data_IF_503188007643
#
_entry.id   IF_503188007643
#
_cell.length_a   1.000
_cell.length_b   1.000
_cell.length_c   1.000
_cell.angle_alpha   90.00
_cell.angle_beta   90.00
_cell.angle_gamma   90.00
#
_symmetry.space_group_name_H-M   'P 1'
#
loop_
_entity.id
_entity.type
_entity.pdbx_description
1 polymer ?
#
# COMPACT_ATOMS: atom_id res chain seq x y z
N UNK A 1 16.29 4.06 2.51
CA UNK A 1 17.27 4.44 3.90
C UNK A 1 18.32 3.15 3.47
N UNK A 2 17.83 1.94 3.17
CA UNK A 2 19.29 1.21 2.82
C UNK A 2 20.65 1.26 1.90
N UNK A 3 19.24 2.07 0.41
CA UNK A 3 20.16 2.55 -0.83
C UNK A 3 21.03 3.63 -0.31
N UNK A 4 21.27 4.56 0.90
CA UNK A 4 21.54 5.54 1.20
C UNK A 4 23.01 4.57 1.89
N UNK A 5 22.59 3.51 2.87
CA UNK A 5 24.23 3.04 3.39
C UNK A 5 24.90 2.38 2.60
N UNK A 6 24.38 1.78 1.41
CA UNK A 6 25.09 0.82 0.52
C UNK A 6 26.37 1.76 -0.15
N UNK A 7 27.58 0.81 0.21
CA UNK A 7 28.88 1.32 -0.48
C UNK A 7 28.77 1.58 -2.07
N UNK A 8 28.10 2.89 -2.81
CA UNK A 8 28.12 2.97 -4.19
C UNK A 8 29.64 2.55 -4.57
N UNK A 9 31.05 2.85 -3.91
CA UNK A 9 32.10 3.07 -4.52
C UNK A 9 32.48 1.22 -4.70
N UNK A 10 31.39 0.40 -4.63
CA UNK A 10 32.05 -1.02 -5.17
C UNK A 10 31.37 -1.11 -6.96
N UNK A 11 30.51 -0.04 -7.15
CA UNK A 11 30.03 -0.03 -8.38
C UNK A 11 31.29 0.75 -9.10
N UNK A 12 31.80 1.66 -8.16
CA UNK A 12 32.92 2.48 -9.21
C UNK A 12 34.37 1.98 -9.69
N UNK A 13 34.73 2.75 -10.89
CA UNK A 13 36.33 2.18 -11.05
C UNK A 13 37.43 2.32 -10.35
N UNK A 14 37.85 1.43 -10.22
CA UNK A 14 39.27 1.18 -9.21
C UNK A 14 40.21 2.88 -9.27
N UNK A 15 40.75 3.31 -8.10
CA UNK A 15 41.32 4.21 -8.04
C UNK A 15 42.98 3.74 -8.16
N UNK A 16 43.59 4.05 -9.28
CA UNK A 16 44.95 3.83 -8.64
C UNK A 16 45.52 5.32 -8.24
N UNK A 17 45.94 5.19 -6.85
CA UNK A 17 47.03 6.13 -6.21
C UNK A 17 48.18 6.32 -7.18
N UNK A 18 49.07 7.22 -7.66
CA UNK A 18 50.02 6.83 -8.04
C UNK A 18 51.34 7.07 -7.19
N UNK A 19 50.90 7.41 -5.94
CA UNK A 19 52.37 7.25 -4.54
C UNK A 19 52.45 5.96 -3.53
N UNK A 20 51.35 4.97 -3.88
CA UNK A 20 50.93 3.84 -3.09
C UNK A 20 50.67 2.85 -3.76
N UNK A 21 51.56 1.64 -3.54
CA UNK A 21 51.11 0.20 -4.11
C UNK A 21 49.75 -0.55 -3.40
N UNK A 22 49.56 -0.37 -2.12
CA UNK A 22 48.40 -0.51 -1.55
C UNK A 22 46.93 -0.49 -1.59
N UNK A 23 46.00 -1.75 -2.60
CA UNK A 23 44.86 -0.73 -2.71
C UNK A 23 44.10 -0.07 -1.34
N UNK A 24 43.94 0.98 -1.78
CA UNK A 24 42.77 1.61 -0.98
C UNK A 24 41.69 0.61 -0.77
N UNK A 25 41.16 0.52 0.85
CA UNK A 25 39.75 -0.26 1.21
C UNK A 25 38.62 0.43 0.85
N UNK A 26 38.26 -0.28 -0.30
CA UNK A 26 36.63 -0.05 -1.57
C UNK A 26 35.85 0.20 -0.09
N UNK A 27 35.70 -0.85 1.02
CA UNK A 27 34.99 -0.37 2.12
C UNK A 27 35.18 0.24 2.98
N UNK A 28 35.38 1.84 3.03
CA UNK A 28 35.47 2.87 4.09
C UNK A 28 34.96 2.01 5.70
N UNK A 29 33.83 1.93 5.93
CA UNK A 29 33.21 1.50 6.95
C UNK A 29 32.17 0.34 6.80
N UNK A 30 32.52 -0.83 7.74
CA UNK A 30 31.96 -1.62 7.89
C UNK A 30 30.25 -1.18 8.59
N UNK A 31 29.98 -0.39 9.38
CA UNK A 31 28.68 -0.29 9.81
C UNK A 31 28.00 0.48 8.73
N UNK A 32 28.21 1.01 7.74
CA UNK A 32 27.75 1.82 6.53
C UNK A 32 26.79 0.63 5.62
N UNK A 33 27.73 -0.70 5.26
CA UNK A 33 27.20 -1.91 5.17
C UNK A 33 26.24 -2.51 6.07
N UNK A 34 26.74 -3.38 7.03
CA UNK A 34 25.68 -3.68 7.99
C UNK A 34 24.44 -3.05 7.83
N UNK A 35 24.44 -1.66 8.31
CA UNK A 35 22.87 -0.81 8.37
C UNK A 35 22.39 -1.25 7.10
N UNK A 36 22.81 -0.55 5.89
CA UNK A 36 22.45 -1.21 4.59
C UNK A 36 21.88 -2.62 4.94
N UNK A 37 22.56 -3.69 4.88
CA UNK A 37 22.61 -4.94 4.80
C UNK A 37 21.14 -5.65 5.51
N UNK A 38 21.01 -5.09 7.07
CA UNK A 38 20.06 -4.80 7.60
C UNK A 38 18.47 -4.19 7.64
N UNK A 39 19.20 -3.33 7.09
CA UNK A 39 17.55 -2.70 6.35
C UNK A 39 17.16 -2.90 5.38
N UNK A 40 17.81 -3.99 4.29
CA UNK A 40 17.79 -4.52 3.14
C UNK A 40 16.99 -5.66 3.47
N UNK A 41 17.45 -6.34 4.09
CA UNK A 41 16.97 -7.53 4.70
C UNK A 41 15.61 -7.19 5.69
N UNK A 42 15.28 -6.19 6.01
CA UNK A 42 13.97 -5.63 6.78
C UNK A 42 13.24 -5.54 6.07
N UNK A 43 13.42 -4.72 4.76
CA UNK A 43 12.73 -4.31 3.45
C UNK A 43 12.68 -5.30 2.60
N UNK A 44 13.14 -6.73 2.54
CA UNK A 44 12.83 -7.86 2.39
C UNK A 44 11.80 -9.04 3.15
N UNK A 45 12.09 -9.13 4.37
CA UNK A 45 10.77 -9.49 5.11
C UNK A 45 9.77 -8.77 5.34
N UNK A 46 9.25 -7.54 5.35
CA UNK A 46 8.24 -7.03 5.49
C UNK A 46 7.30 -6.70 4.02
N UNK A 47 8.70 -6.83 2.59
CA UNK A 47 8.12 -6.88 1.42
C UNK A 47 9.10 -7.78 0.15
N UNK A 48 8.39 -8.87 0.06
CA UNK A 48 9.67 -10.33 -0.88
C UNK A 48 9.94 -9.87 -1.87
N UNK A 49 9.12 -8.64 -2.61
CA UNK A 49 9.66 -8.25 -3.95
C UNK A 49 10.58 -7.19 -3.84
N UNK A 50 10.84 -6.60 -2.71
CA UNK A 50 12.23 -5.82 -2.83
C UNK A 50 13.64 -6.51 -3.03
N UNK A 51 13.32 -8.60 -3.09
CA UNK A 51 14.60 -9.14 -3.15
C UNK A 51 14.54 -8.72 -4.60
N UNK A 52 13.99 -8.53 -5.49
CA UNK A 52 14.34 -8.06 -7.27
C UNK A 52 15.23 -6.81 -7.25
N UNK A 53 15.17 -5.93 -6.36
CA UNK A 53 16.27 -4.69 -6.07
C UNK A 53 17.38 -4.94 -5.76
N UNK A 54 17.53 -5.75 -4.58
CA UNK A 54 19.15 -5.97 -3.88
C UNK A 54 19.57 -6.98 -4.93
N UNK A 55 18.74 -8.32 -5.46
CA UNK A 55 19.82 -9.16 -6.69
C UNK A 55 19.71 -8.37 -7.79
N UNK A 56 19.62 -7.69 -8.32
CA UNK A 56 20.02 -6.54 -9.05
C UNK A 56 21.09 -5.96 -8.99
N UNK A 57 21.18 -5.25 -7.52
CA UNK A 57 22.42 -4.25 -6.97
C UNK A 57 23.34 -5.22 -7.16
N UNK A 58 23.08 -6.45 -6.09
CA UNK A 58 24.24 -7.40 -5.94
C UNK A 58 24.60 -7.86 -7.33
N UNK A 59 23.95 -8.12 -8.60
CA UNK A 59 24.23 -9.08 -9.65
C UNK A 59 25.04 -8.07 -10.77
N UNK A 60 25.08 -6.40 -10.67
CA UNK A 60 25.63 -5.46 -11.35
C UNK A 60 27.16 -5.18 -10.53
N UNK A 61 26.72 -5.46 -8.62
CA UNK A 61 28.68 -5.16 -8.28
C UNK A 61 29.07 -6.25 -8.50
N UNK A 62 28.94 -7.43 -8.39
CA UNK A 62 29.65 -8.58 -8.28
C UNK A 62 29.94 -8.55 -10.54
N UNK A 63 29.22 -8.88 -10.97
CA UNK A 63 29.61 -9.16 -12.31
C UNK A 63 30.17 -7.65 -13.10
N UNK A 64 29.77 -6.77 -12.55
CA UNK A 64 29.96 -5.41 -13.48
C UNK A 64 29.76 -5.31 -15.08
N UNK A 65 28.64 -5.86 -15.33
CA UNK A 65 28.66 -5.74 -16.95
C UNK A 65 27.92 -4.71 -17.17
N UNK A 66 28.69 -4.25 -18.27
CA UNK A 66 27.64 -2.99 -18.50
C UNK A 66 28.16 -1.63 -17.48
N UNK A 67 29.14 -1.74 -16.61
CA UNK A 67 29.82 -0.49 -15.99
C UNK A 67 31.34 -0.58 -16.42
N UNK A 68 31.86 0.33 -16.73
CA UNK A 68 33.22 1.48 -16.82
C UNK A 68 33.94 1.02 -16.02
N UNK A 69 35.51 1.04 -16.26
CA UNK A 69 36.57 1.24 -15.34
C UNK A 69 37.08 -0.12 -14.81
N UNK A 70 38.00 -0.55 -14.79
CA UNK A 70 38.48 -1.66 -13.53
C UNK A 70 38.15 -1.88 -12.42
N UNK A 71 37.71 -3.23 -12.27
CA UNK A 71 36.83 -3.47 -10.65
C UNK A 71 37.62 -2.88 -9.31
N UNK A 72 37.25 -2.73 -8.85
CA UNK A 72 37.82 -1.99 -7.22
C UNK A 72 37.75 -3.64 -6.42
N UNK A 73 36.87 -4.99 -6.82
CA UNK A 73 36.60 -5.74 -5.87
C UNK A 73 37.81 -6.44 -5.84
N UNK A 74 37.85 -7.09 -4.85
CA UNK A 74 38.77 -8.29 -4.52
C UNK A 74 38.15 -9.22 -3.95
N UNK A 75 38.66 -10.84 -3.79
CA UNK A 75 38.20 -11.63 -3.51
C UNK A 75 38.17 -11.78 -1.85
N UNK A 76 39.15 -11.01 -1.22
CA UNK A 76 38.39 -10.68 0.35
C UNK A 76 37.42 -9.80 0.38
N UNK A 77 37.12 -8.94 -0.41
CA UNK A 77 35.69 -7.82 0.26
C UNK A 77 34.36 -8.47 -0.69
N UNK A 78 35.06 -9.51 -1.39
CA UNK A 78 33.26 -10.68 -1.68
C UNK A 78 33.06 -11.23 -0.66
N UNK A 79 34.31 -12.14 0.02
CA UNK A 79 34.01 -12.56 1.08
C UNK A 79 33.21 -12.17 2.43
N UNK A 80 33.95 -10.60 2.26
CA UNK A 80 33.55 -9.70 3.68
C UNK A 80 32.13 -9.29 3.09
N UNK A 81 31.36 -8.82 2.14
CA UNK A 81 29.96 -9.16 1.78
C UNK A 81 29.28 -10.26 1.80
N UNK A 82 29.70 -11.51 1.72
CA UNK A 82 29.05 -12.58 1.81
C UNK A 82 28.72 -13.38 3.13
N UNK A 83 29.99 -12.49 4.32
CA UNK A 83 30.01 -13.43 5.32
C UNK A 83 28.63 -11.95 6.08
N UNK A 84 28.67 -10.75 5.72
CA UNK A 84 28.14 -9.39 6.63
C UNK A 84 26.49 -9.64 5.67
N UNK A 85 26.10 -10.50 4.85
CA UNK A 85 24.91 -10.85 4.16
C UNK A 85 24.78 -11.43 4.81
N UNK A 86 24.89 -12.75 4.96
CA UNK A 86 24.56 -14.03 5.82
C UNK A 86 24.58 -13.56 7.43
N UNK A 87 25.22 -12.98 8.45
CA UNK A 87 25.33 -12.14 9.87
C UNK A 87 24.21 -11.37 9.36
N UNK A 88 23.76 -10.09 8.99
CA UNK A 88 23.06 -9.20 8.89
C UNK A 88 21.29 -9.89 8.64
N UNK A 89 21.51 -10.80 7.61
CA UNK A 89 19.96 -11.45 6.99
C UNK A 89 19.63 -12.68 8.02
N UNK A 90 20.46 -13.05 8.64
CA UNK A 90 19.95 -14.19 10.03
C UNK A 90 19.71 -13.51 10.93
N UNK A 91 19.98 -12.09 11.11
CA UNK A 91 19.68 -11.47 12.49
C UNK A 91 18.35 -10.48 12.25
N UNK A 92 18.05 -10.57 10.78
CA UNK A 92 16.90 -9.81 10.72
C UNK A 92 15.69 -10.92 10.77
N UNK A 93 16.03 -11.93 9.57
CA UNK A 93 15.28 -13.22 9.68
C UNK A 93 14.75 -13.77 11.62
N UNK A 94 15.65 -13.82 12.27
CA UNK A 94 15.46 -14.45 13.67
C UNK A 94 14.62 -13.45 14.19
N UNK A 95 14.77 -11.84 14.39
CA UNK A 95 13.49 -11.06 14.91
C UNK A 95 12.40 -11.15 14.05
N UNK A 96 12.75 -11.28 13.37
CA UNK A 96 11.10 -11.08 12.69
C UNK A 96 10.47 -13.00 13.16
N UNK A 97 10.80 -13.77 13.14
CA UNK A 97 10.37 -15.17 13.45
C UNK A 97 10.16 -14.73 15.59
N UNK A 98 11.15 -14.63 15.71
CA UNK A 98 10.53 -13.99 17.24
C UNK A 98 9.50 -13.24 17.09
N UNK A 99 9.38 -11.72 16.69
CA UNK A 99 8.10 -11.13 16.93
C UNK A 99 6.92 -11.99 16.47
N UNK A 100 6.87 -13.24 15.33
CA UNK A 100 5.84 -13.62 14.84
C UNK A 100 5.06 -14.48 15.60
N UNK A 101 6.11 -15.18 16.43
CA UNK A 101 5.77 -16.49 17.40
C UNK A 101 5.05 -15.88 18.34
N UNK A 102 5.69 -14.20 18.85
CA UNK A 102 5.36 -14.08 20.43
C UNK A 102 3.81 -13.33 19.90
N UNK A 103 3.73 -13.14 18.51
CA UNK A 103 2.06 -12.49 18.18
C UNK A 103 0.87 -13.55 18.10
N UNK A 104 1.53 -14.52 17.23
CA UNK A 104 0.49 -15.59 16.78
C UNK A 104 0.38 -16.18 17.88
N UNK A 105 1.54 -16.72 18.71
CA UNK A 105 1.52 -18.00 19.80
C UNK A 105 1.62 -18.95 19.29
N UNK A 106 2.27 -19.45 18.00
CA UNK A 106 2.69 -20.33 17.50
C UNK A 106 3.87 -20.27 16.38
N UNK A 107 5.01 -21.24 15.73
CA UNK A 107 6.26 -20.77 15.29
C UNK A 107 5.19 -20.82 13.58
N UNK A 108 5.35 -19.39 12.88
CA UNK A 108 4.78 -19.25 11.94
C UNK A 108 6.02 -18.73 11.02
N UNK A 109 6.13 -18.42 9.85
CA UNK A 109 6.68 -18.22 8.78
C UNK A 109 6.12 -17.10 7.87
N UNK A 110 5.52 -16.20 8.04
CA UNK A 110 4.58 -15.40 7.08
C UNK A 110 5.17 -15.68 5.39
N UNK A 111 6.39 -14.61 5.54
CA UNK A 111 7.11 -14.71 3.96
C UNK A 111 6.82 -16.58 3.34
N UNK A 112 6.72 -17.05 3.70
CA UNK A 112 6.82 -18.46 2.84
C UNK A 112 5.30 -18.80 2.84
N UNK A 113 4.56 -18.84 3.74
CA UNK A 113 3.09 -18.98 3.42
C UNK A 113 2.95 -17.70 2.49
N UNK A 114 2.98 -16.48 2.16
CA UNK A 114 3.06 -15.72 1.48
C UNK A 114 3.16 -16.40 0.15
N UNK A 115 4.12 -17.06 -0.03
CA UNK A 115 5.16 -17.56 -1.18
C UNK A 115 4.28 -18.89 -1.42
N UNK A 116 3.89 -20.14 -0.64
CA UNK A 116 3.04 -20.88 -0.78
C UNK A 116 1.55 -20.42 -1.13
N UNK A 117 1.01 -19.43 -0.50
CA UNK A 117 -0.50 -18.71 -0.94
C UNK A 117 -0.46 -18.17 -2.44
N UNK A 118 0.27 -17.53 -2.60
CA UNK A 118 0.03 -17.04 -4.19
C UNK A 118 0.89 -17.84 -5.23
N UNK A 119 2.00 -18.72 -5.05
CA UNK A 119 2.20 -19.04 -5.87
C UNK A 119 1.37 -20.99 -6.52
N UNK A 120 1.25 -21.39 -5.32
CA UNK A 120 0.41 -22.90 -5.44
C UNK A 120 -1.33 -22.68 -5.40
N UNK A 121 -2.09 -21.28 -4.92
CA UNK A 121 -3.02 -21.33 -4.92
C UNK A 121 -3.57 -20.61 -6.12
N UNK A 122 -3.04 -19.53 -6.92
CA UNK A 122 -3.07 -19.06 -7.77
C UNK A 122 -3.91 -17.71 -7.85
N UNK A 123 -4.38 -17.47 -6.51
CA UNK A 123 -4.98 -16.89 -6.31
C UNK A 123 -4.96 -15.06 -6.07
N UNK A 124 -3.98 -14.72 -6.40
CA UNK A 124 -3.80 -13.36 -7.12
C UNK A 124 -4.73 -13.24 -8.27
N UNK A 125 -4.88 -14.20 -8.83
CA UNK A 125 -6.32 -13.76 -9.96
C UNK A 125 -7.37 -13.57 -9.65
N UNK A 126 -8.16 -13.71 -8.61
CA UNK A 126 -9.21 -13.44 -8.06
C UNK A 126 -9.12 -12.06 -7.47
N UNK A 127 -7.98 -11.50 -7.36
CA UNK A 127 -8.40 -10.04 -6.83
C UNK A 127 -7.63 -9.19 -8.30
N UNK A 128 -7.83 -9.91 -9.39
CA UNK A 128 -8.23 -9.23 -10.88
C UNK A 128 -6.84 -9.42 -11.52
N UNK A 129 -7.14 -9.48 -13.05
CA UNK A 129 -5.70 -9.35 -13.36
C UNK A 129 -5.70 -8.10 -14.57
N UNK A 130 -4.19 -7.51 -14.66
CA UNK A 130 -3.75 -6.48 -15.32
C UNK A 130 -2.92 -6.84 -16.55
N UNK A 131 -3.01 -6.07 -17.91
CA UNK A 131 -2.24 -5.97 -18.44
C UNK A 131 -0.29 -6.16 -18.18
N UNK A 132 0.31 -6.68 -19.22
CA UNK A 132 2.13 -6.73 -19.01
C UNK A 132 2.45 -5.49 -18.82
N UNK A 133 1.85 -4.31 -19.31
CA UNK A 133 2.36 -3.20 -19.70
C UNK A 133 2.01 -2.28 -18.43
N UNK A 134 1.41 -2.61 -17.93
CA UNK A 134 0.33 -1.86 -16.67
C UNK A 134 1.47 -0.98 -15.59
N UNK A 135 2.39 -1.41 -15.17
CA UNK A 135 3.53 -0.71 -14.50
C UNK A 135 4.29 0.02 -15.24
N UNK A 136 4.23 -0.18 -16.97
CA UNK A 136 4.77 1.07 -18.14
C UNK A 136 3.56 2.54 -17.66
N UNK A 137 3.00 1.77 -18.64
CA UNK A 137 1.73 2.76 -18.87
C UNK A 137 1.03 3.63 -17.80
N UNK A 138 0.82 3.10 -16.50
CA UNK A 138 0.08 3.36 -15.02
C UNK A 138 0.93 3.44 -14.32
N UNK A 139 1.35 2.84 -13.84
CA UNK A 139 2.77 2.40 -12.93
C UNK A 139 3.57 3.53 -12.80
N UNK A 140 4.50 3.35 -13.26
CA UNK A 140 5.04 4.78 -13.74
C UNK A 140 4.82 6.37 -13.81
N UNK A 141 3.71 6.32 -14.59
CA UNK A 141 3.24 7.43 -14.66
C UNK A 141 2.43 8.05 -13.21
N UNK A 142 2.29 7.05 -12.74
CA UNK A 142 1.54 7.30 -11.33
C UNK A 142 2.30 7.65 -10.01
N UNK A 143 3.48 7.02 -10.16
CA UNK A 143 4.49 7.39 -8.75
C UNK A 143 5.40 8.46 -9.52
N UNK A 144 5.66 9.40 -10.60
CA UNK A 144 6.63 9.55 -11.03
C UNK A 144 5.70 11.47 -11.00
N UNK A 145 4.46 11.25 -10.97
CA UNK A 145 3.57 12.44 -11.39
C UNK A 145 3.66 13.24 -11.90
N UNK A 146 4.31 14.50 -11.68
CA UNK A 146 5.00 15.76 -13.00
C UNK A 146 6.64 15.14 -12.84
N UNK A 147 7.28 14.71 -12.63
CA UNK A 147 8.40 14.14 -12.35
C UNK A 147 8.74 13.21 -13.62
N UNK A 148 7.68 12.72 -13.98
CA UNK A 148 7.41 11.47 -15.16
C UNK A 148 8.49 11.67 -16.54
N UNK A 149 8.50 13.12 -17.72
CA UNK A 149 9.10 13.19 -18.39
C UNK A 149 10.55 13.20 -18.08
N UNK A 150 11.32 13.72 -17.19
CA UNK A 150 12.90 13.04 -16.40
C UNK A 150 12.87 12.14 -16.33
N UNK A 151 11.92 11.04 -15.60
CA UNK A 151 12.42 9.99 -15.29
C UNK A 151 12.43 9.21 -16.38
N UNK A 152 11.98 9.36 -17.55
CA UNK A 152 11.96 8.43 -18.36
C UNK A 152 13.00 8.76 -19.60
N UNK A 153 13.27 10.36 -19.46
CA UNK A 153 14.79 10.75 -20.29
C UNK A 153 15.80 10.29 -19.17
N UNK A 154 15.83 10.32 -18.41
CA UNK A 154 16.96 9.63 -17.24
C UNK A 154 17.25 8.20 -17.69
N UNK A 155 16.43 7.15 -17.91
CA UNK A 155 16.07 5.69 -17.98
C UNK A 155 16.60 5.67 -18.78
N UNK A 156 16.22 6.26 -20.37
CA UNK A 156 16.54 5.87 -21.90
C UNK A 156 18.34 6.62 -22.01
N UNK A 157 19.17 7.87 -21.28
CA UNK A 157 20.16 8.24 -20.70
C UNK A 157 21.08 8.19 -19.63
N UNK A 158 20.79 7.53 -18.87
CA UNK A 158 21.04 7.37 -17.70
C UNK A 158 23.05 7.70 -17.35
N UNK A 159 23.50 7.76 -18.13
CA UNK A 159 24.63 8.52 -17.96
C UNK A 159 25.36 9.91 -18.66
N UNK A 160 24.22 10.20 -19.67
CA UNK A 160 24.64 11.55 -20.56
C UNK A 160 24.78 12.53 -19.41
N UNK A 161 23.95 12.65 -18.08
CA UNK A 161 24.40 13.89 -16.83
C UNK A 161 25.58 13.19 -16.17
N UNK A 162 26.02 12.44 -16.19
CA UNK A 162 27.24 12.04 -15.24
C UNK A 162 28.84 12.42 -15.26
N UNK A 163 29.30 13.10 -14.29
CA UNK A 163 30.36 13.84 -14.52
C UNK A 163 31.88 13.09 -14.06
N UNK A 164 31.50 11.81 -13.76
CA UNK A 164 32.27 10.94 -13.59
C UNK A 164 31.89 9.04 -13.88
N UNK A 165 33.06 8.49 -14.22
CA UNK A 165 32.55 7.44 -14.60
C UNK A 165 31.93 6.15 -13.21
N UNK A 166 32.00 6.68 -11.91
CA UNK A 166 31.83 6.18 -10.85
C UNK A 166 30.44 6.62 -10.95
N UNK A 167 29.67 7.95 -10.91
CA UNK A 167 28.58 8.48 -11.53
C UNK A 167 27.44 7.54 -12.46
N UNK A 168 28.22 7.41 -13.03
CA UNK A 168 27.91 6.53 -14.38
C UNK A 168 27.47 5.43 -13.91
N UNK A 169 28.17 4.75 -13.37
CA UNK A 169 28.34 3.47 -13.06
C UNK A 169 27.38 3.29 -12.34
N UNK A 170 26.92 3.97 -10.97
CA UNK A 170 26.24 4.13 -9.90
C UNK A 170 24.45 4.50 -10.47
N UNK A 171 24.72 5.12 -11.64
CA UNK A 171 22.74 5.94 -12.25
C UNK A 171 22.58 4.54 -13.52
N UNK A 172 23.37 3.74 -13.80
CA UNK A 172 23.40 2.90 -14.61
C UNK A 172 22.86 1.72 -14.09
N UNK A 173 23.39 1.22 -12.89
CA UNK A 173 22.90 -0.10 -11.51
C UNK A 173 21.22 0.84 -11.33
N UNK A 174 21.14 1.43 -10.73
CA UNK A 174 20.15 2.30 -10.47
C UNK A 174 18.78 2.28 -11.63
N UNK A 175 19.71 2.23 -13.03
CA UNK A 175 18.47 2.38 -14.20
C UNK A 175 17.92 0.89 -14.52
N UNK A 176 18.93 -0.09 -14.31
CA UNK A 176 19.01 -1.80 -14.47
C UNK A 176 18.27 -2.06 -13.39
N UNK A 177 17.97 -1.62 -12.54
CA UNK A 177 17.15 -2.21 -11.00
C UNK A 177 15.82 -1.50 -11.55
N UNK A 178 15.69 -0.58 -11.74
CA UNK A 178 14.06 -0.44 -12.44
C UNK A 178 13.48 -1.25 -13.49
N UNK A 179 15.00 -1.20 -14.58
CA UNK A 179 14.41 -2.50 -15.62
C UNK A 179 13.56 -3.60 -15.21
N UNK A 180 14.94 -4.60 -14.41
CA UNK A 180 14.86 -5.94 -13.83
C UNK A 180 13.55 -5.88 -13.09
N UNK A 181 13.08 -4.76 -12.12
CA UNK A 181 12.00 -5.01 -11.19
C UNK A 181 10.83 -4.96 -11.94
N UNK A 182 10.79 -3.49 -12.75
CA UNK A 182 9.43 -3.48 -13.58
C UNK A 182 9.43 -4.43 -14.61
N UNK A 183 10.64 -5.45 -15.10
CA UNK A 183 10.21 -6.61 -16.08
C UNK A 183 9.88 -7.91 -15.57
N UNK A 184 10.82 -7.96 -14.23
CA UNK A 184 10.38 -9.29 -13.74
C UNK A 184 8.47 -9.29 -13.10
N UNK A 185 8.05 -8.00 -12.44
CA UNK A 185 6.95 -7.60 -12.13
C UNK A 185 5.60 -7.35 -13.07
N UNK A 186 5.83 -7.62 -14.12
CA UNK A 186 5.17 -7.12 -15.75
C UNK A 186 4.58 -8.51 -15.89
N UNK A 187 5.44 -9.40 -15.63
CA UNK A 187 5.26 -11.21 -15.76
C UNK A 187 4.26 -11.51 -15.06
N UNK A 188 3.95 -11.38 -13.54
CA UNK A 188 2.77 -11.41 -12.73
C UNK A 188 1.34 -11.03 -12.93
N UNK A 189 -0.08 -11.88 -13.04
CA UNK A 189 -0.64 -11.72 -13.36
C UNK A 189 -1.44 -10.39 -12.88
N UNK A 190 -1.58 -10.15 -11.52
CA UNK A 190 -2.29 -9.24 -10.41
C UNK A 190 -0.67 -8.64 -10.72
N UNK A 191 -1.19 -7.32 -10.43
CA UNK A 191 -0.49 -5.96 -10.21
C UNK A 191 -1.11 -4.80 -9.26
N UNK A 192 -0.22 -4.64 -8.87
CA UNK A 192 -0.51 -3.05 -8.06
C UNK A 192 0.43 -2.18 -7.98
N UNK A 193 -0.06 -0.73 -7.94
CA UNK A 193 1.66 0.11 -7.77
C UNK A 193 2.54 0.10 -6.46
N UNK A 194 2.10 -0.03 -5.72
CA UNK A 194 2.77 -0.83 -4.24
C UNK A 194 3.64 -1.36 -4.20
N UNK A 195 3.75 -2.11 -5.49
CA UNK A 195 4.67 -3.34 -5.59
C UNK A 195 6.05 -2.27 -6.06
N UNK A 196 5.80 -1.34 -6.95
CA UNK A 196 7.06 -0.77 -7.88
C UNK A 196 7.42 0.51 -6.98
N UNK A 197 6.63 0.75 -5.52
CA UNK A 197 6.56 2.12 -5.27
C UNK A 197 8.19 2.29 -4.36
N UNK A 198 8.78 0.83 -3.87
CA UNK A 198 10.28 0.76 -3.68
C UNK A 198 11.25 1.72 -4.31
N UNK A 199 10.67 1.48 -6.06
CA UNK A 199 11.71 2.50 -7.08
C UNK A 199 11.73 3.50 -6.85
N UNK A 200 10.60 4.32 -6.18
CA UNK A 200 10.68 5.46 -6.39
C UNK A 200 11.91 6.82 -6.18
N UNK A 201 12.99 5.92 -4.93
CA UNK A 201 14.13 7.13 -4.64
C UNK A 201 14.87 6.44 -5.53
N UNK A 202 14.99 5.59 -6.43
CA UNK A 202 15.97 5.18 -8.02
C UNK A 202 15.22 6.39 -8.89
N UNK A 203 14.00 6.05 -8.87
CA UNK A 203 13.52 6.90 -10.38
C UNK A 203 14.18 8.88 -10.08
N UNK A 204 14.03 9.27 -8.84
CA UNK A 204 14.21 10.88 -8.06
C UNK A 204 15.37 10.85 -8.08
N UNK A 205 16.63 9.64 -8.14
CA UNK A 205 17.73 9.97 -8.19
C UNK A 205 18.36 10.06 -9.41
N UNK A 206 17.55 9.24 -10.18
CA UNK A 206 17.77 9.29 -12.13
C UNK A 206 17.18 10.62 -12.54
N UNK A 207 16.21 10.86 -11.91
CA UNK A 207 15.39 12.42 -12.45
C UNK A 207 16.11 13.48 -12.56
N UNK A 208 16.97 13.80 -10.86
CA UNK A 208 17.68 14.70 -10.94
C UNK A 208 18.67 15.77 -11.15
N UNK A 209 19.61 14.73 -12.39
CA UNK A 209 20.27 15.30 -12.89
C UNK A 209 19.44 15.85 -14.66
N UNK A 210 18.60 15.34 -14.79
CA UNK A 210 17.70 16.01 -15.67
C UNK A 210 16.95 16.70 -15.37
N UNK A 211 16.30 17.28 -14.45
CA UNK A 211 15.57 17.63 -14.05
C UNK A 211 16.54 19.16 -13.90
N UNK A 212 17.55 19.12 -13.29
CA UNK A 212 18.40 20.37 -12.87
C UNK A 212 18.84 20.91 -13.77
N UNK A 213 19.37 19.98 -15.02
CA UNK A 213 19.40 20.80 -16.02
C UNK A 213 18.54 21.71 -17.09
N UNK A 214 17.10 21.03 -17.25
CA UNK A 214 15.77 21.94 -17.63
C UNK A 214 15.75 23.26 -16.51
N UNK A 215 15.52 23.18 -15.32
CA UNK A 215 15.46 23.93 -14.14
C UNK A 215 16.36 24.85 -13.72
N UNK A 216 17.54 24.70 -14.02
CA UNK A 216 18.67 25.70 -13.60
C UNK A 216 19.36 25.64 -14.84
N UNK A 217 20.47 26.59 -15.10
CA UNK A 217 21.69 27.40 -15.81
C UNK A 217 22.52 28.00 -15.06
N UNK A 218 23.70 27.46 -15.52
CA UNK A 218 24.85 28.15 -14.69
C UNK A 218 25.54 29.34 -15.37
N UNK A 219 25.13 30.98 -14.70
CA UNK A 219 26.05 31.88 -15.30
C UNK A 219 27.42 31.60 -15.91
N UNK A 220 27.93 32.22 -16.64
CA UNK A 220 29.13 32.32 -16.70
C UNK A 220 30.07 33.48 -15.01
N UNK A 221 31.17 32.93 -15.25
CA UNK A 221 31.81 33.71 -14.09
C UNK A 221 32.39 34.53 -14.86
N UNK A 222 32.22 36.05 -14.49
CA UNK A 222 32.66 37.06 -14.58
C UNK A 222 33.38 37.97 -13.25
N UNK A 223 34.60 38.79 -13.59
CA UNK A 223 35.23 39.75 -12.96
C UNK A 223 34.98 40.20 -11.74
N UNK A 224 33.62 40.21 -11.68
CA UNK A 224 33.03 40.56 -10.29
C UNK A 224 32.12 39.36 -9.65
N UNK A 225 32.27 38.36 -10.15
CA UNK A 225 31.71 37.05 -9.24
C UNK A 225 32.24 35.86 -9.96
N UNK A 226 33.46 35.60 -9.54
CA UNK A 226 34.16 34.80 -10.00
C UNK A 226 33.27 32.76 -9.65
N UNK A 227 32.42 33.13 -8.85
CA UNK A 227 31.78 32.06 -8.68
C UNK A 227 30.10 31.91 -8.57
N UNK A 228 29.42 32.44 -9.59
CA UNK A 228 28.03 32.66 -10.04
C UNK A 228 26.65 31.45 -9.25
N UNK A 229 25.78 31.91 -8.63
CA UNK A 229 24.94 30.71 -8.20
C UNK A 229 24.30 30.41 -9.34
N UNK A 230 23.74 28.95 -9.19
CA UNK A 230 23.18 28.69 -10.49
C UNK A 230 21.73 29.18 -10.37
N UNK A 231 21.44 29.94 -11.40
CA UNK A 231 19.95 30.54 -11.67
C UNK A 231 19.08 29.56 -12.18
N UNK A 232 17.29 29.95 -11.48
CA UNK A 232 16.35 29.00 -11.77
C UNK A 232 15.68 29.63 -13.06
N UNK A 233 15.98 28.22 -14.58
CA UNK A 233 14.86 28.93 -16.15
C UNK A 233 13.68 27.92 -15.40
N UNK A 234 12.67 28.41 -16.78
CA UNK A 234 11.38 27.43 -17.21
C UNK A 234 10.49 27.59 -15.75
N UNK A 235 11.02 28.65 -15.20
CA UNK A 235 10.05 29.00 -14.32
C UNK A 235 8.22 28.75 -13.94
N UNK A 236 7.86 29.00 -14.80
CA UNK A 236 6.61 29.01 -15.08
C UNK A 236 5.84 27.08 -14.99
N UNK A 237 6.67 26.22 -15.97
CA UNK A 237 6.82 24.95 -15.69
C UNK A 237 7.10 24.16 -14.30
N UNK A 238 7.77 24.99 -13.67
CA UNK A 238 8.27 24.48 -12.36
C UNK A 238 7.00 24.89 -11.69
N UNK A 239 6.40 25.65 -11.48
CA UNK A 239 5.27 26.30 -11.06
C UNK A 239 4.31 25.22 -11.32
N UNK A 240 4.12 25.25 -12.21
CA UNK A 240 3.04 24.03 -12.90
C UNK A 240 3.56 22.97 -12.02
N UNK A 241 4.24 22.45 -12.15
CA UNK A 241 4.40 21.08 -12.24
C UNK A 241 3.64 21.13 -10.19
N UNK A 242 5.09 21.60 -9.58
CA UNK A 242 4.38 22.31 -7.85
C UNK A 242 3.53 22.03 -7.44
N UNK A 243 2.33 23.40 -8.39
CA UNK A 243 1.16 23.36 -8.25
C UNK A 243 -0.26 22.06 -8.30
N UNK A 244 0.26 21.05 -9.49
CA UNK A 244 -0.24 19.77 -9.65
C UNK A 244 -0.18 18.84 -8.67
N UNK A 245 0.71 19.30 -8.06
CA UNK A 245 1.57 18.16 -6.63
C UNK A 245 0.69 18.46 -5.65
N UNK A 246 0.89 20.11 -5.41
CA UNK A 246 -0.44 20.43 -3.90
C UNK A 246 -1.48 20.26 -4.07
N UNK A 247 -1.99 20.93 -5.17
CA UNK A 247 -3.57 20.36 -5.51
C UNK A 247 -3.72 19.01 -5.15
N UNK A 248 -3.40 17.79 -5.94
CA UNK A 248 -3.02 16.43 -6.01
C UNK A 248 -2.77 15.93 -4.27
N UNK A 249 -2.20 16.51 -3.88
CA UNK A 249 -1.82 16.27 -2.40
C UNK A 249 -2.93 16.52 -1.15
N UNK A 250 -3.42 17.85 -1.78
CA UNK A 250 -4.45 18.68 -0.93
C UNK A 250 -5.86 18.10 -1.18
N UNK A 251 -6.15 17.55 -2.16
CA UNK A 251 -7.57 17.41 -2.86
C UNK A 251 -7.83 15.66 -2.54
N UNK A 252 -6.57 14.39 -2.37
CA UNK A 252 -6.63 13.40 -2.26
C UNK A 252 -6.11 12.94 -0.63
N UNK A 253 -5.72 14.00 0.04
CA UNK A 253 -5.77 13.86 1.36
C UNK A 253 -6.75 14.28 1.94
N UNK A 254 -7.50 15.30 2.11
CA UNK A 254 -8.53 16.31 2.72
C UNK A 254 -9.76 16.01 2.16
N UNK A 255 -10.21 15.60 0.63
CA UNK A 255 -11.53 15.87 0.00
C UNK A 255 -11.82 14.65 -0.41
N UNK A 256 -10.61 13.62 -1.09
CA UNK A 256 -11.19 12.25 -1.15
C UNK A 256 -11.57 11.51 -0.65
N UNK A 257 -12.54 10.94 -1.05
CA UNK A 257 -12.64 9.52 0.04
C UNK A 257 -12.98 9.88 1.44
N UNK A 258 -13.41 10.83 2.24
CA UNK A 258 -13.66 11.16 3.72
C UNK A 258 -14.69 10.20 4.24
N UNK A 259 -15.87 10.31 3.54
CA UNK A 259 -16.78 9.59 4.58
C UNK A 259 -16.47 8.57 5.16
N UNK A 260 -15.59 7.41 4.14
CA UNK A 260 -15.32 6.32 4.84
C UNK A 260 -14.40 6.45 6.47
N UNK A 261 -14.08 7.15 6.63
CA UNK A 261 -13.28 7.77 8.03
C UNK A 261 -14.14 7.92 9.15
N UNK A 262 -15.31 9.21 8.48
CA UNK A 262 -16.20 10.51 8.95
C UNK A 262 -17.41 9.15 9.53
N UNK A 263 -17.67 8.01 9.16
CA UNK A 263 -18.44 7.10 9.02
C UNK A 263 -18.54 6.40 10.81
N UNK A 264 -16.81 6.10 10.46
CA UNK A 264 -16.72 5.10 11.56
C UNK A 264 -16.47 6.08 12.93
N UNK A 265 -16.18 7.34 13.19
CA UNK A 265 -15.94 8.16 13.72
C UNK A 265 -17.55 7.97 14.51
N UNK A 266 -18.56 8.61 13.43
CA UNK A 266 -20.07 8.67 14.06
C UNK A 266 -20.35 7.52 14.49
N UNK A 267 -20.31 6.51 13.97
CA UNK A 267 -21.04 4.92 14.75
C UNK A 267 -20.12 5.12 15.74
N UNK A 268 -18.74 5.33 16.26
CA UNK A 268 -17.93 5.46 17.71
C UNK A 268 -18.73 6.18 18.13
N UNK A 269 -19.28 7.03 18.07
CA UNK A 269 -19.32 8.24 19.53
C UNK A 269 -21.13 8.09 19.37
N UNK A 270 -21.95 7.38 18.02
CA UNK A 270 -23.85 7.48 18.78
C UNK A 270 -23.17 6.05 19.45
N UNK A 271 -22.18 5.05 19.50
CA UNK A 271 -21.92 3.69 20.59
C UNK A 271 -21.82 4.18 21.78
N UNK A 272 -20.98 5.39 21.96
CA UNK A 272 -20.87 5.65 23.58
C UNK A 272 -21.70 6.45 24.10
N UNK A 273 -22.90 6.70 23.18
CA UNK A 273 -23.64 7.64 23.65
C UNK A 273 -24.58 6.60 24.51
N UNK A 274 -25.35 5.29 23.56
CA UNK A 274 -26.32 4.33 23.72
C UNK A 274 -25.92 3.18 24.73
N UNK A 275 -24.51 3.07 24.52
CA UNK A 275 -24.19 2.43 25.36
C UNK A 275 -22.73 2.61 26.42
N UNK A 276 -22.89 3.90 27.11
CA UNK A 276 -22.32 4.10 28.44
C UNK A 276 -21.74 3.16 29.17
N UNK A 277 -22.47 2.01 30.03
CA UNK A 277 -22.09 1.12 30.69
C UNK A 277 -21.12 0.51 30.34
N UNK A 278 -21.26 -0.13 28.72
CA UNK A 278 -20.63 -1.25 27.87
C UNK A 278 -19.20 -0.68 27.49
N UNK A 279 -19.04 0.94 27.22
CA UNK A 279 -17.43 1.92 27.59
C UNK A 279 -16.95 1.84 28.53
N UNK A 280 -17.56 2.39 29.65
CA UNK A 280 -16.80 2.29 30.60
C UNK A 280 -16.25 0.61 31.07
N UNK A 281 -17.30 -0.35 30.92
CA UNK A 281 -16.31 -1.61 30.80
C UNK A 281 -15.68 -2.35 30.02
N UNK A 282 -15.10 -1.44 29.21
CA UNK A 282 -14.21 -1.56 27.70
C UNK A 282 -12.93 -0.82 28.18
N UNK A 283 -13.38 -0.10 29.26
CA UNK A 283 -12.21 0.73 29.32
C UNK A 283 -11.81 0.17 30.78
N UNK A 284 -12.29 -0.26 31.83
CA UNK A 284 -11.66 -0.48 32.78
C UNK A 284 -11.25 -1.89 32.98
N UNK A 285 -11.59 -2.90 31.84
CA UNK A 285 -11.33 -4.18 31.22
C UNK A 285 -9.89 -3.71 30.42
N UNK A 286 -9.59 -2.97 30.36
CA UNK A 286 -8.84 -2.85 28.97
C UNK A 286 -8.87 -3.22 27.75
N UNK A 287 -9.52 -3.20 27.39
CA UNK A 287 -10.10 -3.82 26.13
C UNK A 287 -9.95 -5.21 26.23
N UNK A 288 -9.98 -6.19 27.24
CA UNK A 288 -9.58 -7.62 26.90
C UNK A 288 -10.73 -8.39 27.36
N UNK A 289 -11.72 -8.29 27.27
CA UNK A 289 -13.29 -8.57 27.70
C UNK A 289 -14.12 -8.17 26.34
N UNK A 290 -14.63 -9.81 25.39
CA UNK A 290 -15.29 -9.48 24.27
C UNK A 290 -16.74 -9.34 24.52
N UNK A 291 -17.29 -9.50 23.39
CA UNK A 291 -18.74 -8.95 23.35
C UNK A 291 -19.40 -9.56 23.85
N UNK A 292 -20.67 -9.61 24.78
CA UNK A 292 -21.54 -10.16 25.50
C UNK A 292 -22.24 -10.85 24.44
N UNK A 293 -22.46 -12.36 25.08
CA UNK A 293 -23.69 -13.16 23.63
C UNK A 293 -24.91 -12.15 23.42
N UNK A 294 -25.54 -11.15 24.52
CA UNK A 294 -26.49 -11.30 23.76
C UNK A 294 -26.96 -9.38 23.71
N UNK A 295 -25.44 -8.97 22.85
CA UNK A 295 -25.58 -7.29 22.79
C UNK A 295 -25.48 -7.13 21.48
N UNK A 296 -26.14 -6.12 21.16
CA UNK A 296 -27.04 -5.78 19.59
C UNK A 296 -26.07 -5.75 18.80
N UNK A 297 -26.27 -6.07 17.36
CA UNK A 297 -25.96 -5.68 15.79
C UNK A 297 -26.15 -4.21 15.93
N UNK A 298 -24.96 -3.89 16.07
CA UNK A 298 -24.56 -2.12 16.22
C UNK A 298 -24.47 -1.72 14.34
N UNK A 299 -23.98 -1.71 13.74
CA UNK A 299 -23.58 -1.85 12.50
C UNK A 299 -23.93 -2.92 11.23
N UNK A 300 -24.36 -2.70 10.44
CA UNK A 300 -24.20 -3.56 8.96
C UNK A 300 -23.73 -2.50 7.96
N UNK A 301 -23.11 -3.16 7.67
CA UNK A 301 -22.03 -2.58 6.29
C UNK A 301 -22.55 -3.39 4.70
N UNK A 302 -23.42 -2.76 3.85
CA UNK A 302 -23.87 -3.25 2.73
C UNK A 302 -23.04 -2.36 1.41
N UNK A 303 -21.79 -2.81 1.26
CA UNK A 303 -20.92 -1.97 0.67
C UNK A 303 -19.62 -2.53 -0.02
N UNK A 304 -18.91 -2.39 -1.06
CA UNK A 304 -17.51 -3.61 -1.13
C UNK A 304 -16.79 -3.65 -0.07
N UNK A 305 -15.89 -4.66 -0.31
CA UNK A 305 -14.79 -4.65 0.92
C UNK A 305 -14.26 -3.85 0.85
N UNK A 306 -13.72 -3.83 1.98
CA UNK A 306 -12.36 -2.97 2.37
C UNK A 306 -12.75 -1.31 2.48
N UNK A 307 -14.05 -1.02 2.09
CA UNK A 307 -14.54 0.35 1.92
C UNK A 307 -14.19 1.25 3.21
N UNK A 308 -13.79 1.05 4.07
CA UNK A 308 -13.90 1.60 5.89
C UNK A 308 -12.31 0.83 6.44
N UNK A 309 -11.77 1.81 7.27
CA UNK A 309 -10.63 0.99 8.15
C UNK A 309 -11.02 -0.34 8.98
N UNK A 310 -12.89 -0.30 9.29
CA UNK A 310 -13.00 -1.23 10.30
C UNK A 310 -12.46 -1.28 11.89
N UNK A 311 -12.23 -2.55 12.02
CA UNK A 311 -11.44 -2.52 13.87
C UNK A 311 -10.92 -1.61 14.18
N UNK A 312 -9.55 -0.93 13.37
CA UNK A 312 -9.00 -0.36 13.89
C UNK A 312 -9.67 1.53 14.28
N UNK A 313 -10.91 1.39 13.95
CA UNK A 313 -11.51 2.78 14.27
C UNK A 313 -12.90 2.26 14.99
N UNK A 314 -13.11 0.90 14.59
CA UNK A 314 -14.03 0.38 15.74
C UNK A 314 -13.83 -0.29 17.02
N UNK A 315 -13.20 1.12 17.65
CA UNK A 315 -12.21 0.33 18.81
C UNK A 315 -12.65 -0.44 19.95
N UNK A 316 -14.44 -0.16 20.55
CA UNK A 316 -15.05 -0.76 21.44
C UNK A 316 -15.37 -2.12 21.00
N UNK A 317 -14.75 -3.76 21.53
CA UNK A 317 -15.27 -4.67 21.72
C UNK A 317 -16.58 -5.36 21.29
N UNK A 318 -17.36 -4.32 22.45
CA UNK A 318 -18.88 -4.33 22.70
C UNK A 318 -19.69 -3.53 21.10
N UNK A 319 -18.89 -2.65 20.78
CA UNK A 319 -19.27 -2.31 19.19
C UNK A 319 -19.68 -3.52 18.11
N UNK A 320 -20.75 -4.55 18.04
CA UNK A 320 -20.80 -5.60 17.38
C UNK A 320 -21.24 -5.10 15.75
N UNK A 321 -20.44 -5.31 14.49
CA UNK A 321 -20.70 -5.09 12.96
C UNK A 321 -20.37 -6.15 12.65
N UNK A 322 -21.36 -5.84 11.38
CA UNK A 322 -20.67 -7.08 9.79
C UNK A 322 -20.62 -6.15 8.71
N UNK A 323 -19.74 -6.71 8.25
CA UNK A 323 -19.72 -6.40 6.92
C UNK A 323 -19.61 -7.63 5.60
N UNK A 324 -20.50 -7.23 4.46
CA UNK A 324 -19.89 -8.31 3.10
C UNK A 324 -18.92 -8.83 2.82
N UNK A 325 -18.68 -9.99 3.15
CA UNK A 325 -17.46 -10.67 2.74
C UNK A 325 -16.63 -10.80 1.21
N UNK A 326 -15.59 -10.40 1.10
CA UNK A 326 -14.87 -10.77 -0.23
C UNK A 326 -13.49 -11.57 0.36
N UNK A 327 -13.54 -13.06 1.23
CA UNK A 327 -12.92 -14.01 1.55
C UNK A 327 -13.25 -14.59 0.06
N UNK A 328 -11.65 -14.99 -0.46
CA UNK A 328 -11.59 -15.68 -1.96
C UNK A 328 -11.66 -17.35 -1.19
N UNK A 329 -12.00 -17.94 -2.14
CA UNK A 329 -12.74 -19.49 -1.95
C UNK A 329 -11.52 -20.71 -1.62
N UNK A 330 -11.05 -20.38 -0.36
CA UNK A 330 -9.70 -21.24 0.04
C UNK A 330 -9.95 -22.73 0.24
N UNK A 331 -11.21 -23.22 0.32
CA UNK A 331 -11.25 -25.08 0.01
C UNK A 331 -11.48 -25.21 -1.41
N UNK A 332 -11.36 -24.64 -2.54
CA UNK A 332 -11.74 -25.10 -3.55
C UNK A 332 -10.65 -25.24 -4.48
N UNK A 333 -10.57 -26.17 -5.58
CA UNK A 333 -9.27 -26.58 -6.11
C UNK A 333 -8.72 -25.23 -7.33
N UNK A 334 -7.64 -24.99 -7.68
CA UNK A 334 -7.70 -23.92 -8.51
C UNK A 334 -8.34 -24.76 -10.27
N UNK A 335 -8.60 -24.06 -11.41
CA UNK A 335 -9.23 -24.16 -12.40
C UNK A 335 -10.18 -25.02 -12.32
N UNK A 336 -11.14 -25.12 -11.38
CA UNK A 336 -12.29 -26.15 -11.50
C UNK A 336 -13.64 -24.87 -11.97
N UNK A 337 -14.92 -25.30 -12.09
CA UNK A 337 -16.31 -24.76 -12.69
C UNK A 337 -16.39 -23.88 -11.23
N UNK A 338 -16.11 -24.64 -9.84
CA UNK A 338 -16.81 -23.89 -8.92
C UNK A 338 -15.76 -22.84 -8.33
N UNK A 339 -14.68 -22.72 -8.81
CA UNK A 339 -13.41 -21.97 -8.38
C UNK A 339 -13.98 -20.37 -9.26
N UNK A 340 -14.10 -20.86 -11.07
CA UNK A 340 -14.39 -19.67 -11.74
C UNK A 340 -16.18 -19.25 -11.75
N UNK A 341 -17.21 -19.82 -11.22
CA UNK A 341 -18.10 -19.07 -11.05
C UNK A 341 -18.05 -18.57 -9.72
N UNK A 342 -17.25 -18.86 -8.40
CA UNK A 342 -17.19 -18.20 -7.34
C UNK A 342 -17.58 -16.66 -7.32
N UNK A 343 -18.57 -16.39 -6.67
CA UNK A 343 -18.95 -14.63 -6.11
C UNK A 343 -19.26 -15.12 -4.40
N UNK A 344 -18.82 -14.09 -4.35
CA UNK A 344 -18.16 -13.40 -3.07
C UNK A 344 -19.52 -12.48 -2.03
N UNK A 345 -19.83 -12.52 -1.06
CA UNK A 345 -21.07 -11.89 -0.35
C UNK A 345 -21.51 -10.76 -0.83
N UNK A 346 -20.12 -9.40 -0.98
CA UNK A 346 -20.20 -8.50 -2.09
C UNK A 346 -20.95 -8.55 -3.61
N UNK A 347 -20.47 -9.24 -3.97
CA UNK A 347 -20.91 -9.46 -5.37
C UNK A 347 -22.19 -10.39 -5.80
N UNK A 348 -22.65 -11.32 -4.81
CA UNK A 348 -24.08 -11.67 -4.44
C UNK A 348 -25.15 -10.32 -4.21
N UNK A 349 -24.68 -9.93 -3.37
CA UNK A 349 -25.17 -8.61 -2.73
C UNK A 349 -25.79 -7.58 -4.11
N UNK A 350 -24.83 -7.61 -4.69
CA UNK A 350 -24.45 -6.41 -5.94
C UNK A 350 -25.26 -7.12 -6.96
N UNK A 351 -25.12 -8.05 -7.45
CA UNK A 351 -25.88 -8.91 -8.25
C UNK A 351 -27.17 -8.94 -7.97
N UNK A 352 -28.22 -9.53 -6.59
CA UNK A 352 -29.32 -9.46 -6.58
C UNK A 352 -29.58 -9.12 -4.99
N UNK A 353 -30.02 -7.89 -4.95
CA UNK A 353 -29.95 -7.29 -3.37
C UNK A 353 -31.06 -7.90 -2.36
N UNK A 354 -32.15 -7.87 -3.28
CA UNK A 354 -33.28 -8.11 -2.24
C UNK A 354 -33.06 -9.79 -1.73
N UNK A 355 -33.15 -10.70 -2.66
CA UNK A 355 -32.87 -12.37 -2.62
C UNK A 355 -31.91 -12.47 -1.79
N UNK A 356 -30.58 -11.76 -1.74
CA UNK A 356 -29.74 -11.80 -0.82
C UNK A 356 -30.43 -11.59 0.54
N UNK A 357 -30.55 -9.68 0.60
CA UNK A 357 -31.34 -9.71 2.42
C UNK A 357 -32.40 -10.74 2.54
N UNK A 358 -33.12 -11.22 1.65
CA UNK A 358 -34.57 -12.08 2.48
C UNK A 358 -34.17 -13.45 2.86
N UNK A 359 -32.58 -14.12 1.79
CA UNK A 359 -32.97 -15.27 1.90
C UNK A 359 -31.50 -15.80 2.78
N UNK A 360 -30.45 -15.02 1.88
CA UNK A 360 -29.26 -14.86 2.75
C UNK A 360 -28.69 -14.32 3.55
N UNK A 361 -28.95 -13.24 3.96
CA UNK A 361 -27.93 -12.14 4.93
C UNK A 361 -29.47 -12.60 6.38
N UNK A 362 -30.68 -12.41 6.07
CA UNK A 362 -31.45 -12.07 7.24
C UNK A 362 -32.27 -13.63 7.07
N UNK A 363 -31.87 -14.78 6.06
CA UNK A 363 -32.20 -15.93 5.88
C UNK A 363 -32.54 -16.68 7.12
N UNK A 364 -33.12 -17.73 6.84
CA UNK A 364 -34.09 -18.63 8.03
C UNK A 364 -32.89 -19.83 8.40
N UNK A 365 -32.01 -20.19 8.12
CA UNK A 365 -30.93 -20.94 8.25
C UNK A 365 -30.07 -20.47 9.41
N UNK A 366 -29.83 -18.87 9.24
CA UNK A 366 -28.85 -18.65 10.09
C UNK A 366 -28.89 -17.31 9.57
N UNK A 367 -29.93 -16.52 10.46
CA UNK A 367 -30.15 -15.15 10.46
C UNK A 367 -29.50 -13.98 11.04
N UNK A 368 -29.18 -13.14 10.40
CA UNK A 368 -28.22 -12.30 11.02
C UNK A 368 -29.11 -11.41 12.06
N UNK A 369 -28.54 -11.08 13.22
CA UNK A 369 -29.44 -10.36 13.90
C UNK A 369 -30.01 -9.12 13.03
N UNK A 370 -30.69 -8.48 13.67
CA UNK A 370 -31.11 -7.08 13.09
C UNK A 370 -30.36 -5.80 13.18
N UNK A 371 -29.58 -5.73 12.83
CA UNK A 371 -28.81 -4.46 13.03
C UNK A 371 -29.78 -3.32 13.73
N UNK A 372 -28.89 -2.18 14.02
CA UNK A 372 -29.10 -0.62 14.49
C UNK A 372 -29.52 0.28 13.37
N UNK A 373 -27.92 0.16 12.57
CA UNK A 373 -27.74 1.11 11.76
C UNK A 373 -27.75 0.00 10.51
N UNK A 374 -27.75 0.04 9.33
CA UNK A 374 -27.65 0.08 7.89
C UNK A 374 -26.60 1.00 7.56
N UNK A 375 -25.20 1.18 6.98
CA UNK A 375 -23.82 2.03 6.52
C UNK A 375 -24.18 1.35 5.04
N UNK A 376 -24.02 2.24 3.90
CA UNK A 376 -23.63 1.90 2.57
C UNK A 376 -23.55 3.22 2.18
N UNK A 377 -23.44 2.97 0.07
CA UNK A 377 -23.28 4.09 -0.48
C UNK A 377 -24.83 4.20 -0.63
N UNK A 378 -25.17 5.57 -1.11
CA UNK A 378 -26.28 6.18 -1.74
C UNK A 378 -27.25 5.34 -2.72
N UNK A 379 -26.48 4.65 -3.50
CA UNK A 379 -26.61 3.74 -4.42
C UNK A 379 -27.27 2.71 -4.27
N UNK A 380 -27.08 1.85 -2.64
CA UNK A 380 -27.86 1.16 -2.23
C UNK A 380 -29.37 1.63 -1.71
N UNK A 381 -29.79 2.85 -1.53
CA UNK A 381 -31.03 3.10 -0.82
C UNK A 381 -32.56 2.39 -1.34
N UNK A 382 -32.47 2.68 -2.90
CA UNK A 382 -33.53 2.06 -3.49
C UNK A 382 -33.79 0.37 -3.48
N UNK A 383 -33.06 -0.18 -3.00
CA UNK A 383 -33.03 -1.68 -2.31
C UNK A 383 -33.33 -1.64 -1.06
N UNK A 384 -32.65 -0.95 -0.34
CA UNK A 384 -33.41 -1.41 1.17
C UNK A 384 -34.52 -0.58 1.46
N UNK A 385 -35.11 0.47 0.47
CA UNK A 385 -36.87 0.58 0.67
C UNK A 385 -37.84 -0.42 0.05
N UNK A 386 -37.22 -1.20 -0.73
CA UNK A 386 -37.99 -2.04 -1.63
C UNK A 386 -37.70 -3.65 -0.49
N UNK A 387 -36.77 -3.64 -0.18
CA UNK A 387 -36.60 -4.75 1.05
C UNK A 387 -37.53 -4.71 2.25
N UNK A 388 -37.47 -3.37 2.93
CA UNK A 388 -38.35 -2.91 3.95
C UNK A 388 -39.84 -3.33 3.33
N UNK A 389 -40.21 -3.82 2.23
CA UNK A 389 -41.62 -3.87 1.79
C UNK A 389 -42.05 -5.25 1.96
N UNK A 390 -40.93 -6.37 1.99
CA UNK A 390 -40.75 -7.76 2.01
C UNK A 390 -41.59 -8.57 3.29
N UNK A 391 -42.33 -9.43 2.74
CA UNK A 391 -43.16 -10.20 4.07
C UNK A 391 -41.77 -10.82 5.13
N UNK A 392 -40.22 -10.88 5.06
CA UNK A 392 -39.35 -11.46 5.41
C UNK A 392 -38.73 -10.03 6.38
N UNK A 393 -38.57 -8.81 5.92
CA UNK A 393 -38.17 -7.70 6.27
C UNK A 393 -39.27 -7.33 7.63
N UNK A 394 -40.64 -7.53 7.03
CA UNK A 394 -41.60 -7.04 8.27
C UNK A 394 -41.93 -7.83 9.40
N UNK A 395 -41.42 -9.71 9.07
CA UNK A 395 -41.31 -10.58 10.28
C UNK A 395 -40.56 -10.28 11.19
N UNK A 396 -39.23 -9.56 10.69
CA UNK A 396 -38.28 -9.00 11.87
C UNK A 396 -38.24 -7.73 11.90
N UNK A 397 -39.82 -7.24 11.78
CA UNK A 397 -39.71 -5.76 12.79
C UNK A 397 -39.42 -4.80 11.84
N UNK A 398 -38.57 -5.01 10.79
CA UNK A 398 -37.92 -4.14 10.01
C UNK A 398 -38.94 -3.26 8.83
N UNK A 399 -40.06 -2.42 9.22
CA UNK A 399 -41.09 -1.88 9.01
C UNK A 399 -40.45 -0.42 7.60
N UNK A 400 -39.50 -0.04 8.18
CA UNK A 400 -39.35 1.22 7.68
C UNK A 400 -37.12 1.03 7.57
N UNK A 401 -36.33 1.76 7.21
CA UNK A 401 -35.14 2.66 7.31
C UNK A 401 -34.94 4.17 7.13
N UNK A 402 -34.41 5.18 7.86
CA UNK A 402 -34.30 6.08 8.06
C UNK A 402 -32.86 6.90 7.75
N UNK A 403 -32.35 7.44 6.94
CA UNK A 403 -31.54 8.28 7.37
C UNK A 403 -30.71 8.86 8.25
N UNK A 404 -29.80 9.04 8.60
CA UNK A 404 -30.02 9.41 10.17
C UNK A 404 -28.34 10.39 9.94
N UNK A 405 -27.24 9.80 9.45
CA UNK A 405 -26.35 10.55 8.77
C UNK A 405 -26.02 10.26 7.19
N UNK A 406 -24.99 11.70 6.24
CA UNK A 406 -24.79 11.29 5.03
C UNK A 406 -23.09 12.27 5.41
N UNK A 407 -22.72 11.45 5.00
CA UNK A 407 -20.66 12.06 4.46
C UNK A 407 -20.64 11.92 2.73
N UNK A 408 -19.92 13.11 2.58
CA UNK A 408 -19.52 12.99 1.12
C UNK A 408 -17.87 11.79 1.30
N UNK A 409 -18.09 11.21 -0.01
CA UNK A 409 -17.28 10.39 -0.03
C UNK A 409 -16.24 11.22 -1.43
N UNK A 410 -16.50 12.31 -2.05
CA UNK A 410 -15.76 12.60 -3.13
C UNK A 410 -16.56 13.00 -4.79
N UNK A 411 -15.80 13.25 -5.79
CA UNK A 411 -16.37 13.84 -6.87
C UNK A 411 -16.26 12.35 -8.04
N UNK A 412 -15.72 11.28 -7.76
CA UNK A 412 -15.26 10.50 -8.40
C UNK A 412 -15.39 9.08 -7.47
N UNK A 413 -15.25 7.82 -8.22
CA UNK A 413 -15.19 6.88 -7.79
C UNK A 413 -14.48 5.33 -8.91
N UNK A 414 -13.73 4.42 -9.16
CA UNK A 414 -13.58 3.80 -9.97
C UNK A 414 -14.54 2.67 -10.15
N UNK A 415 -15.22 2.40 -8.88
CA UNK A 415 -15.84 1.37 -8.79
C UNK A 415 -17.31 2.48 -8.40
N UNK A 416 -18.16 1.97 -9.53
CA UNK A 416 -19.64 2.70 -9.35
C UNK A 416 -20.17 2.05 -7.66
N UNK A 417 -19.54 0.85 -7.47
CA UNK A 417 -20.56 0.84 -6.21
C UNK A 417 -19.93 1.35 -5.01
N UNK A 418 -19.08 2.48 -5.34
CA UNK A 418 -18.54 3.35 -4.13
C UNK A 418 -18.56 4.64 -4.43
N UNK A 419 -19.24 4.89 -5.44
CA UNK A 419 -20.06 6.36 -6.11
C UNK A 419 -21.18 6.94 -5.25
N UNK A 420 -21.46 8.54 -5.05
CA UNK A 420 -22.40 8.72 -4.07
C UNK A 420 -21.54 9.03 -3.41
N UNK A 421 -22.66 9.60 -2.35
CA UNK A 421 -22.41 9.98 -0.53
C UNK A 421 -22.44 8.31 0.26
N UNK A 422 -22.20 8.44 1.20
CA UNK A 422 -22.01 7.48 2.43
C UNK A 422 -23.56 7.56 3.23
N UNK A 423 -24.16 7.30 3.99
CA UNK A 423 -25.29 6.55 4.13
C UNK A 423 -25.21 5.73 5.80
N UNK A 424 -25.37 6.50 6.89
CA UNK A 424 -25.96 5.45 7.51
C UNK A 424 -27.54 5.68 7.89
N UNK A 425 -28.22 4.45 7.63
CA UNK A 425 -29.81 4.27 8.25
C UNK A 425 -30.05 4.02 9.19
N UNK A 426 -30.89 4.56 10.24
CA UNK A 426 -31.47 3.72 11.40
C UNK A 426 -32.88 2.58 11.07
N UNK A 427 -32.51 1.47 11.71
CA UNK A 427 -33.57 0.70 11.38
C UNK A 427 -34.98 0.68 12.04
N UNK A 428 -34.86 1.70 12.67
CA UNK A 428 -36.19 1.85 14.09
C UNK A 428 -36.30 0.27 15.02
N UNK A 429 -35.98 -0.01 15.08
CA UNK A 429 -36.11 -1.35 16.02
C UNK A 429 -35.71 -1.24 16.90
N UNK A 430 -34.73 -0.28 17.22
CA UNK A 430 -34.11 0.16 18.82
C UNK A 430 -34.04 1.38 18.95
N UNK A 431 -35.18 1.21 20.26
CA UNK A 431 -35.98 2.70 20.75
C UNK A 431 -35.15 3.45 21.94
N UNK A 432 -34.10 2.63 22.26
CA UNK A 432 -33.39 2.58 23.93
C UNK A 432 -32.21 3.65 23.87
N UNK A 433 -32.28 4.68 22.47
CA UNK A 433 -31.34 5.65 21.97
C UNK A 433 -31.65 7.28 22.63
N UNK A 434 -30.84 7.61 23.45
CA UNK A 434 -30.87 8.75 24.28
C UNK A 434 -31.14 9.92 23.35
N UNK A 435 -32.17 10.92 23.85
CA UNK A 435 -31.97 12.25 22.82
C UNK A 435 -30.82 12.63 22.26
N UNK A 436 -30.81 12.67 21.18
CA UNK A 436 -29.46 13.60 20.67
C UNK A 436 -29.40 15.08 21.60
N UNK A 437 -28.34 15.25 21.97
CA UNK A 437 -27.87 16.38 22.42
C UNK A 437 -28.37 17.60 21.36
N UNK A 438 -28.70 18.41 21.23
CA UNK A 438 -28.93 19.48 20.27
C UNK A 438 -27.37 20.14 20.66
N UNK A 439 -27.29 19.88 19.22
CA UNK A 439 -25.48 20.76 18.87
C UNK A 439 -25.21 21.83 18.77
#
# INVERSE_FOLDING_TARGET
>A
MALYYWPWELVSAAQTTKENPKPTPVLKSLWSLRASLCLAALAVVLRPTNVLIWATIVFFTLTRISLQGSSPLTISTVFVLIREAILCGSLILVISIASDRLYFGFWTFPAYNFLNFNLSKSLAVFYGRNPWHYYILQGLPLICTTSLPFAIMALYKSSAFASSTSQSNTLKTLAYTVFTTIGALSLISHKEVRFIYPLLPALSILSAPVAASFFTFQPDATTNNPRPRPQIRNKHYLLAALGVNVFLAGYLSFFHQTAPLNVLTYLRHEYERIHPDSVQLAQTSRFSVGPGKDEELFALFLMPCHSTPWRSHLVYPGLRAYALTCEPPLHTEPNTPERENYRDEADRFYDNPIPFLTSELFGPEKPLAVPRYIVGFDGIEPWLQDFVKTPEAQALGLTQVRPVWKGFNGLFNEDWRRSGKMIVWDTVIYDNAPPAKES
#
